data_IF_682525255966
#
_entry.id   IF_682525255966
#
_cell.length_a   1.000
_cell.length_b   1.000
_cell.length_c   1.000
_cell.angle_alpha   90.00
_cell.angle_beta   90.00
_cell.angle_gamma   90.00
#
_symmetry.space_group_name_H-M   'P 1'
#
loop_
_entity.id
_entity.type
_entity.pdbx_description
1 polymer ?
#
# COMPACT_ATOMS: atom_id res chain seq x y z
N UNK A 1 8.12 -20.09 -9.06
CA UNK A 1 9.45 -20.99 -8.13
C UNK A 1 9.21 -22.47 -7.76
N UNK A 2 9.69 -23.32 -7.96
CA UNK A 2 9.49 -24.74 -7.81
C UNK A 2 10.86 -25.05 -6.63
N UNK A 3 9.99 -25.70 -5.70
CA UNK A 3 10.67 -26.61 -4.18
C UNK A 3 10.55 -27.53 -4.20
N UNK A 4 10.63 -28.25 -5.40
CA UNK A 4 10.96 -29.92 -5.64
C UNK A 4 12.13 -30.34 -5.48
N UNK A 5 12.24 -31.49 -4.20
CA UNK A 5 13.76 -31.83 -4.01
C UNK A 5 14.36 -31.28 -3.20
N UNK A 6 14.14 -29.88 -2.55
CA UNK A 6 14.33 -29.34 -1.24
C UNK A 6 14.17 -29.60 -0.48
N UNK A 7 15.24 -29.22 0.53
CA UNK A 7 15.24 -29.27 2.19
C UNK A 7 14.49 -28.08 2.27
N UNK A 8 13.74 -28.26 3.65
CA UNK A 8 12.81 -26.94 4.39
C UNK A 8 14.05 -26.02 4.15
N UNK A 9 15.13 -26.05 4.75
CA UNK A 9 16.36 -25.06 5.13
C UNK A 9 16.72 -24.19 3.80
N UNK A 10 16.55 -25.01 2.95
CA UNK A 10 17.43 -24.51 1.14
C UNK A 10 15.83 -23.89 0.43
N UNK A 11 14.76 -24.50 1.11
CA UNK A 11 13.30 -23.72 0.22
C UNK A 11 12.94 -22.01 0.95
N UNK A 12 13.29 -22.05 2.45
CA UNK A 12 13.50 -21.28 2.73
C UNK A 12 14.33 -20.16 2.40
N UNK A 13 15.36 -20.33 2.16
CA UNK A 13 16.37 -19.57 1.97
C UNK A 13 16.04 -19.06 0.20
N UNK A 14 15.57 -19.80 -0.47
CA UNK A 14 14.64 -19.06 -1.83
C UNK A 14 13.75 -18.34 -1.72
N UNK A 15 13.13 -19.12 -0.80
CA UNK A 15 11.88 -17.61 -0.55
C UNK A 15 12.21 -16.52 -0.05
N UNK A 16 13.40 -16.26 0.65
CA UNK A 16 14.04 -15.45 1.26
C UNK A 16 14.68 -14.35 -0.12
N UNK A 17 15.45 -14.95 -0.28
CA UNK A 17 16.26 -14.63 -2.05
C UNK A 17 15.01 -13.83 -2.51
N UNK A 18 13.96 -14.95 -2.66
CA UNK A 18 12.95 -13.97 -3.76
C UNK A 18 12.47 -12.60 -3.19
N UNK A 19 11.62 -12.45 -2.13
CA UNK A 19 11.24 -11.40 -1.42
C UNK A 19 12.44 -10.39 -1.42
N UNK A 20 13.81 -10.40 -1.12
CA UNK A 20 14.87 -9.52 -1.58
C UNK A 20 14.52 -9.01 -2.42
N UNK A 21 14.91 -10.03 -3.70
CA UNK A 21 14.81 -9.33 -5.33
C UNK A 21 13.34 -8.65 -5.89
N UNK A 22 12.26 -8.77 -4.93
CA UNK A 22 11.23 -8.02 -5.41
C UNK A 22 10.86 -6.72 -4.39
N UNK A 23 11.72 -6.77 -2.96
CA UNK A 23 11.38 -5.38 -2.60
C UNK A 23 12.54 -4.20 -3.14
N UNK A 24 12.93 -4.50 -4.26
CA UNK A 24 14.05 -3.23 -5.05
C UNK A 24 12.43 -2.92 -6.33
N UNK A 25 11.31 -3.20 -6.57
CA UNK A 25 10.20 -2.94 -7.54
C UNK A 25 10.43 -1.41 -6.95
N UNK A 26 9.67 -0.76 -8.14
CA UNK A 26 9.47 0.69 -8.03
C UNK A 26 8.02 0.37 -7.86
N UNK A 27 7.26 1.30 -6.70
CA UNK A 27 5.92 1.80 -6.97
C UNK A 27 5.88 2.89 -6.69
N UNK A 28 5.28 3.43 -7.83
CA UNK A 28 4.90 4.92 -8.10
C UNK A 28 3.35 5.42 -7.32
N UNK A 29 3.58 6.16 -6.09
CA UNK A 29 2.67 6.96 -6.21
C UNK A 29 1.42 7.92 -6.50
N UNK A 30 0.65 7.55 -6.52
CA UNK A 30 -0.08 9.03 -7.75
C UNK A 30 -0.87 9.54 -6.19
N UNK A 31 0.28 11.21 -5.98
CA UNK A 31 -0.37 12.05 -5.35
C UNK A 31 -1.53 12.91 -6.05
N UNK A 32 -1.91 14.15 -4.99
CA UNK A 32 -2.71 15.31 -5.90
C UNK A 32 -1.82 16.19 -7.02
N UNK A 33 -3.20 16.04 -7.99
CA UNK A 33 -2.90 16.81 -9.39
C UNK A 33 -1.72 15.74 -10.69
N UNK A 34 -2.25 14.50 -9.53
CA UNK A 34 -1.50 13.24 -10.38
C UNK A 34 -0.28 13.35 -10.48
N UNK A 35 1.09 14.10 -9.34
CA UNK A 35 2.11 14.10 -8.84
C UNK A 35 2.66 12.74 -8.45
N UNK A 36 3.86 12.34 -8.63
CA UNK A 36 4.48 10.97 -8.25
C UNK A 36 5.47 11.06 -7.62
N UNK A 37 5.09 9.84 -6.67
CA UNK A 37 6.39 9.80 -5.71
C UNK A 37 6.61 8.16 -5.96
N UNK A 38 7.98 8.13 -6.28
CA UNK A 38 8.58 6.86 -6.16
C UNK A 38 8.84 6.58 -4.96
N UNK A 39 8.83 5.18 -5.03
CA UNK A 39 9.11 4.48 -3.03
C UNK A 39 9.45 2.69 -3.45
N UNK A 40 10.12 2.05 -3.05
CA UNK A 40 10.38 0.71 -2.67
C UNK A 40 9.28 -0.02 -2.29
N UNK A 41 8.73 -1.49 -2.37
CA UNK A 41 8.42 -2.58 -1.01
C UNK A 41 9.57 -2.32 -0.27
N UNK A 42 10.89 -1.91 0.44
CA UNK A 42 11.45 -1.99 0.78
C UNK A 42 11.29 -1.17 2.20
N UNK A 43 11.28 0.39 1.02
CA UNK A 43 10.97 1.88 1.72
C UNK A 43 9.87 1.64 2.78
N UNK A 44 8.72 0.72 2.37
CA UNK A 44 7.27 0.61 3.39
C UNK A 44 7.56 -0.93 3.69
N UNK A 45 8.62 -1.12 4.17
CA UNK A 45 8.94 -2.26 4.89
C UNK A 45 7.82 -3.55 4.79
N UNK A 46 7.95 -3.91 3.38
CA UNK A 46 7.55 -5.49 3.39
C UNK A 46 8.18 -6.54 3.83
N UNK A 47 7.21 -7.70 4.34
CA UNK A 47 7.60 -8.52 4.88
C UNK A 47 6.58 -9.67 4.65
N UNK A 48 7.45 -11.07 4.52
CA UNK A 48 6.53 -11.75 3.94
C UNK A 48 5.86 -12.75 5.24
N UNK A 49 4.57 -12.95 5.39
CA UNK A 49 4.15 -12.72 6.77
C UNK A 49 3.48 -14.61 6.88
N UNK A 50 3.17 -14.92 5.87
CA UNK A 50 2.53 -16.31 6.03
C UNK A 50 4.08 -17.84 5.56
N UNK A 51 4.80 -17.39 7.12
CA UNK A 51 6.28 -18.05 6.68
C UNK A 51 5.70 -19.25 6.86
N UNK A 52 4.88 -20.25 7.76
CA UNK A 52 4.31 -21.51 8.26
C UNK A 52 3.96 -22.14 7.08
N UNK A 53 3.90 -21.59 6.15
CA UNK A 53 3.12 -22.20 4.19
C UNK A 53 4.39 -23.47 4.52
N UNK A 54 6.03 -23.02 4.49
CA UNK A 54 6.95 -23.90 4.51
C UNK A 54 7.23 -25.18 5.31
N UNK A 55 6.56 -24.95 6.36
CA UNK A 55 6.36 -26.05 7.44
C UNK A 55 5.14 -27.24 6.84
N UNK A 56 3.74 -26.17 6.68
CA UNK A 56 2.69 -26.98 5.79
C UNK A 56 3.54 -27.99 4.84
N UNK A 57 4.39 -27.17 3.76
CA UNK A 57 4.74 -27.82 2.68
C UNK A 57 5.77 -29.40 3.03
N UNK A 58 6.74 -28.95 4.24
CA UNK A 58 7.61 -30.11 4.71
C UNK A 58 6.94 -30.91 5.23
N UNK A 59 5.53 -30.87 5.51
CA UNK A 59 4.96 -32.10 6.33
C UNK A 59 4.14 -32.52 5.51
N UNK A 60 4.11 -32.72 4.33
CA UNK A 60 2.97 -33.30 3.49
C UNK A 60 3.46 -34.48 3.24
N UNK A 61 2.68 -35.47 3.62
CA UNK A 61 3.17 -37.33 3.81
C UNK A 61 3.44 -37.77 4.87
N UNK A 62 3.86 -36.71 6.11
CA UNK A 62 4.76 -37.19 7.18
C UNK A 62 3.58 -37.40 8.13
N UNK A 63 2.67 -36.52 7.89
CA UNK A 63 1.32 -36.41 8.97
C UNK A 63 0.11 -37.19 8.73
N UNK A 64 -0.44 -37.93 10.14
CA UNK A 64 -1.43 -38.83 10.23
C UNK A 64 -1.33 -40.16 9.70
N UNK A 65 -2.52 -41.16 9.67
CA UNK A 65 -1.93 -42.64 9.80
C UNK A 65 -1.38 -42.71 8.39
N UNK A 66 -0.52 -44.10 8.21
CA UNK A 66 -0.28 -44.77 6.93
C UNK A 66 -1.13 -44.31 5.67
N UNK A 67 -2.32 -44.74 6.24
CA UNK A 67 -2.92 -44.62 4.67
C UNK A 67 -3.17 -43.18 4.08
N UNK A 68 -3.16 -42.23 4.88
CA UNK A 68 -3.21 -40.57 4.81
C UNK A 68 -1.99 -40.27 4.37
N UNK A 69 -0.95 -41.03 5.06
CA UNK A 69 -0.05 -40.31 4.69
C UNK A 69 0.92 -40.43 2.99
N UNK A 70 0.60 -42.14 2.33
CA UNK A 70 0.12 -42.60 1.16
C UNK A 70 -0.36 -41.90 0.03
N UNK A 71 -1.41 -41.68 0.08
CA UNK A 71 -2.27 -41.08 -0.37
C UNK A 71 -1.56 -39.30 -0.98
N UNK A 72 -1.59 -38.52 0.58
CA UNK A 72 -0.41 -37.13 0.12
C UNK A 72 0.25 -37.19 -0.53
N UNK A 73 1.45 -38.32 -0.28
CA UNK A 73 2.21 -38.57 -1.32
C UNK A 73 2.46 -38.96 -3.14
N UNK A 74 0.80 -39.87 -2.72
CA UNK A 74 0.56 -40.09 -4.39
C UNK A 74 -0.08 -39.00 -5.27
N UNK A 75 -0.75 -38.14 -4.39
CA UNK A 75 -1.67 -37.07 -4.74
C UNK A 75 -0.55 -36.00 -5.69
N UNK A 76 0.58 -35.94 -4.94
CA UNK A 76 1.86 -35.21 -5.58
C UNK A 76 2.54 -35.60 -6.58
N UNK A 77 2.30 -35.93 -6.91
CA UNK A 77 3.15 -37.29 -8.29
C UNK A 77 2.22 -36.83 -9.21
N UNK A 78 0.65 -36.51 -8.81
CA UNK A 78 -0.03 -36.55 -10.21
C UNK A 78 -0.32 -34.87 -10.05
N UNK A 79 -0.28 -34.31 -9.07
CA UNK A 79 -0.74 -32.48 -8.66
C UNK A 79 0.26 -32.12 -8.35
N UNK A 80 0.83 -31.10 -8.60
CA UNK A 80 1.80 -29.63 -7.69
C UNK A 80 0.94 -28.94 -6.78
N UNK A 81 1.16 -28.85 -5.47
CA UNK A 81 0.69 -27.65 -4.93
C UNK A 81 1.14 -26.76 -4.86
N UNK A 82 0.57 -25.45 -5.43
CA UNK A 82 0.83 -24.20 -5.10
C UNK A 82 0.43 -23.60 -4.33
N UNK A 83 1.59 -22.94 -3.15
CA UNK A 83 1.35 -22.21 -2.16
C UNK A 83 1.48 -20.49 -2.70
N UNK A 84 0.58 -19.75 -2.02
CA UNK A 84 0.56 -18.24 -2.19
C UNK A 84 1.72 -17.64 -1.23
N UNK A 85 2.69 -16.88 -1.26
CA UNK A 85 3.13 -15.85 -0.59
C UNK A 85 2.40 -15.11 -0.34
N UNK A 86 2.14 -14.58 0.61
CA UNK A 86 1.40 -13.58 1.63
C UNK A 86 2.36 -12.15 2.26
N UNK A 87 1.98 -11.15 1.54
CA UNK A 87 2.96 -9.95 2.09
C UNK A 87 2.14 -8.65 3.20
N UNK A 88 2.80 -8.30 4.14
CA UNK A 88 2.72 -7.76 4.95
C UNK A 88 3.93 -6.14 4.62
N UNK A 89 2.82 -4.47 5.16
CA UNK A 89 3.76 -3.97 4.96
C UNK A 89 3.74 -2.70 6.74
N UNK A 90 4.63 -2.11 6.76
CA UNK A 90 4.94 -1.72 8.15
C UNK A 90 4.51 -0.03 7.76
N UNK A 91 2.88 -0.19 8.51
CA UNK A 91 1.88 1.15 8.35
C UNK A 91 2.36 2.09 8.67
N UNK A 92 3.25 2.22 9.85
CA UNK A 92 4.18 3.47 10.55
C UNK A 92 4.96 4.10 9.11
N UNK A 93 5.17 2.88 8.55
CA UNK A 93 6.68 3.48 7.37
C UNK A 93 5.86 3.97 6.45
N UNK A 94 4.91 3.32 6.11
CA UNK A 94 4.26 3.95 4.84
C UNK A 94 3.45 5.47 5.14
N UNK A 95 2.95 5.99 6.77
CA UNK A 95 2.99 6.65 6.95
C UNK A 95 3.81 8.01 7.03
N UNK A 96 4.99 7.90 7.07
CA UNK A 96 5.81 8.49 7.50
C UNK A 96 5.96 8.39 5.47
N UNK A 97 5.95 8.15 4.71
CA UNK A 97 5.99 8.17 3.38
C UNK A 97 5.09 9.50 2.85
N UNK A 98 4.01 8.77 3.25
CA UNK A 98 2.63 9.70 2.59
C UNK A 98 2.59 11.42 3.61
N UNK A 99 3.03 11.35 4.46
CA UNK A 99 3.28 12.43 5.43
C UNK A 99 4.81 13.43 4.56
N UNK A 100 5.69 12.74 4.67
CA UNK A 100 7.30 13.22 3.86
C UNK A 100 7.18 13.69 2.84
N UNK A 101 6.79 12.68 1.91
CA UNK A 101 6.92 12.74 0.53
C UNK A 101 5.93 12.93 -0.20
N UNK A 102 4.74 12.44 0.12
CA UNK A 102 3.23 13.03 -0.43
C UNK A 102 2.73 14.14 -0.52
N UNK A 103 2.48 14.35 0.61
CA UNK A 103 1.58 15.59 1.93
C UNK A 103 2.41 16.83 0.82
N UNK A 104 3.49 17.16 0.74
CA UNK A 104 4.14 17.80 -0.24
C UNK A 104 3.17 18.67 -1.31
N UNK A 105 2.59 17.70 -1.94
CA UNK A 105 1.77 18.06 -3.06
C UNK A 105 0.37 18.36 -2.57
N UNK A 106 0.24 18.43 -1.08
CA UNK A 106 -1.65 18.73 -0.67
C UNK A 106 -1.45 20.10 -1.37
N UNK A 107 -3.06 20.79 -0.92
CA UNK A 107 -3.36 22.16 -1.45
C UNK A 107 -4.34 22.43 -0.38
N UNK A 108 -3.96 22.91 0.43
CA UNK A 108 -5.09 23.80 1.38
C UNK A 108 -5.90 24.53 1.10
N UNK A 109 -7.36 23.91 1.55
CA UNK A 109 -8.17 25.16 1.13
C UNK A 109 -7.93 26.73 2.02
N UNK A 110 -8.01 27.69 0.64
CA UNK A 110 -7.82 29.17 1.32
C UNK A 110 -9.42 29.79 1.67
N UNK A 111 -9.66 29.95 2.87
CA UNK A 111 -10.95 30.60 3.32
C UNK A 111 -11.05 31.92 2.61
N UNK A 112 -12.42 32.37 2.64
CA UNK A 112 -13.17 33.45 1.86
C UNK A 112 -12.95 34.51 3.29
N UNK A 113 -11.67 35.64 2.21
CA UNK A 113 -11.86 37.27 3.39
C UNK A 113 -12.19 38.22 3.36
N UNK A 114 -12.55 39.33 4.20
CA UNK A 114 -13.08 40.21 3.92
C UNK A 114 -11.91 41.28 4.23
N UNK A 115 -11.31 42.19 3.15
CA UNK A 115 -10.47 43.03 3.83
C UNK A 115 -10.78 44.46 3.12
N UNK A 116 -10.12 45.37 3.87
CA UNK A 116 -10.60 46.71 3.50
C UNK A 116 -9.62 47.40 3.07
N UNK A 117 -9.51 48.19 1.46
CA UNK A 117 -8.97 48.62 0.64
C UNK A 117 -9.86 50.16 0.03
N UNK A 118 -8.61 50.68 0.00
CA UNK A 118 -9.40 51.96 0.02
C UNK A 118 -10.59 53.04 0.54
N UNK A 119 -10.41 52.07 1.57
CA UNK A 119 -11.82 52.68 2.54
C UNK A 119 -13.48 51.82 2.42
N UNK A 120 -13.24 51.32 0.67
CA UNK A 120 -13.97 49.78 0.25
C UNK A 120 -13.65 48.17 0.94
N UNK A 121 -14.75 47.73 1.31
CA UNK A 121 -14.48 46.18 1.84
C UNK A 121 -14.75 45.61 0.40
N UNK A 122 -13.68 44.55 0.27
CA UNK A 122 -13.32 43.47 -1.02
C UNK A 122 -13.19 42.16 -0.46
N UNK A 123 -14.34 41.46 -1.12
CA UNK A 123 -13.91 40.06 -0.69
C UNK A 123 -13.24 39.39 -1.58
N UNK A 124 -11.96 38.24 -1.01
CA UNK A 124 -11.39 37.46 -1.76
C UNK A 124 -12.21 36.42 -1.05
N UNK A 125 -12.43 35.66 -2.48
CA UNK A 125 -13.12 34.40 -2.85
C UNK A 125 -12.40 33.31 -2.07
N UNK A 126 -12.79 32.31 -1.32
CA UNK A 126 -12.02 30.90 -1.04
C UNK A 126 -12.30 29.88 -2.19
N UNK A 127 -10.67 29.23 -1.95
CA UNK A 127 -10.77 28.06 -3.21
C UNK A 127 -10.55 26.68 -2.14
N UNK A 128 -11.20 26.14 -2.50
CA UNK A 128 -11.39 24.31 -1.81
C UNK A 128 -9.85 23.94 -2.46
N UNK A 129 -9.13 22.97 -1.34
CA UNK A 129 -7.94 22.63 -1.58
C UNK A 129 -8.09 20.82 -1.77
N UNK A 130 -7.38 20.29 -1.92
CA UNK A 130 -6.94 18.62 -2.26
C UNK A 130 -5.93 18.46 -1.60
N UNK A 131 -6.46 17.36 -0.09
CA UNK A 131 -5.58 16.62 0.46
C UNK A 131 -5.60 15.33 0.40
N UNK A 132 -4.27 14.32 0.62
CA UNK A 132 -4.15 12.83 1.00
C UNK A 132 -4.99 12.72 1.96
N UNK A 133 -6.00 11.85 2.10
CA UNK A 133 -6.39 11.18 2.98
C UNK A 133 -5.93 9.86 3.14
N UNK A 134 -4.98 10.10 4.79
CA UNK A 134 -3.24 8.99 4.98
C UNK A 134 -4.02 7.74 5.73
N UNK A 135 -5.27 7.90 6.36
CA UNK A 135 -5.99 6.52 6.73
C UNK A 135 -6.20 5.61 5.42
N UNK A 136 -7.10 6.45 4.71
CA UNK A 136 -8.01 5.56 3.67
C UNK A 136 -6.52 4.88 2.50
N UNK A 137 -5.63 6.26 2.74
CA UNK A 137 -4.34 5.79 1.68
C UNK A 137 -3.35 4.53 1.93
N UNK A 138 -3.28 4.34 3.31
CA UNK A 138 -2.56 3.18 3.85
C UNK A 138 -3.29 1.57 4.38
N UNK A 139 -4.70 2.21 4.00
CA UNK A 139 -5.43 0.82 4.01
C UNK A 139 -5.41 0.40 2.51
N UNK A 140 -5.63 1.44 1.71
CA UNK A 140 -5.27 0.96 -0.06
C UNK A 140 -4.23 0.27 -0.44
N UNK A 141 -3.11 0.73 0.41
CA UNK A 141 -1.81 0.49 0.17
C UNK A 141 -1.66 -0.87 0.55
N UNK A 142 -1.78 -0.88 1.86
CA UNK A 142 -1.86 -2.37 2.49
C UNK A 142 -2.53 -3.66 1.37
N UNK A 143 -4.17 -2.95 1.64
CA UNK A 143 -4.72 -4.33 0.57
C UNK A 143 -4.00 -4.43 -0.42
N UNK A 144 -3.48 -3.46 -1.45
CA UNK A 144 -2.73 -3.55 -2.53
C UNK A 144 -1.34 -4.46 -2.36
N UNK A 145 -0.64 -4.57 -1.52
CA UNK A 145 0.06 -6.01 -1.04
C UNK A 145 0.01 -6.77 -1.06
N UNK A 146 -1.27 -7.06 0.09
CA UNK A 146 -1.97 -8.52 0.22
C UNK A 146 -2.51 -9.40 -0.56
N UNK A 147 -2.88 -8.06 -1.55
CA UNK A 147 -3.92 -8.98 -2.17
C UNK A 147 -3.64 -9.00 -3.90
N UNK A 148 -3.27 -8.05 -4.08
CA UNK A 148 -3.23 -7.66 -5.76
C UNK A 148 -1.88 -7.22 -6.34
N UNK A 149 -0.82 -7.04 -4.85
CA UNK A 149 0.07 -7.03 -6.38
C UNK A 149 0.64 -7.88 -7.00
N UNK A 150 1.42 -7.60 -8.23
CA UNK A 150 1.58 -8.77 -9.19
C UNK A 150 3.24 -8.92 -9.19
N UNK A 151 3.83 -8.28 -7.58
CA UNK A 151 5.34 -8.47 -8.22
C UNK A 151 6.39 -7.65 -9.24
N UNK A 152 5.51 -7.03 -9.70
CA UNK A 152 6.16 -6.05 -10.55
C UNK A 152 5.83 -4.60 -10.28
N UNK A 153 6.95 -4.04 -10.68
CA UNK A 153 6.79 -2.42 -11.16
C UNK A 153 5.39 -1.33 -11.39
N UNK A 154 4.83 -0.92 -10.39
CA UNK A 154 3.38 -0.63 -10.61
C UNK A 154 3.04 0.99 -10.13
N UNK A 155 1.78 1.11 -10.71
CA UNK A 155 1.17 2.59 -10.02
C UNK A 155 -0.06 2.69 -9.14
N UNK A 156 0.14 3.14 -8.14
CA UNK A 156 -1.15 3.20 -6.97
C UNK A 156 -1.57 4.78 -7.01
N UNK A 157 -2.76 5.05 -7.13
CA UNK A 157 -3.68 6.40 -6.79
C UNK A 157 -4.13 6.30 -5.36
N UNK A 158 -3.28 7.62 -4.55
CA UNK A 158 -3.37 7.62 -3.52
C UNK A 158 -5.05 8.36 -3.24
N UNK A 159 -6.06 7.94 -1.98
CA UNK A 159 -7.24 8.25 -1.63
C UNK A 159 -7.03 10.28 -1.46
N UNK A 160 -7.40 10.94 -2.33
CA UNK A 160 -7.73 12.22 -2.08
C UNK A 160 -9.26 13.08 -1.81
N UNK A 161 -9.14 13.70 -0.57
CA UNK A 161 -10.49 14.39 -0.37
C UNK A 161 -10.34 15.60 -0.32
N UNK A 162 -11.01 16.03 -0.58
CA UNK A 162 -11.20 18.11 -0.58
C UNK A 162 -11.09 18.25 0.42
N UNK A 163 -10.41 19.25 0.49
CA UNK A 163 -10.62 20.24 1.79
C UNK A 163 -11.13 21.67 1.63
N UNK A 164 -12.21 21.47 2.22
CA UNK A 164 -13.39 23.12 1.84
C UNK A 164 -12.79 24.06 2.52
N UNK A 165 -12.91 25.08 1.86
CA UNK A 165 -12.72 26.59 2.20
C UNK A 165 -13.67 27.08 2.83
N UNK A 166 -13.67 28.02 4.15
CA UNK A 166 -14.85 28.18 4.77
C UNK A 166 -15.11 29.81 4.72
N UNK A 167 -16.11 29.86 4.68
CA UNK A 167 -16.88 31.40 4.73
C UNK A 167 -17.08 31.26 2.85
N UNK A 168 -18.46 31.45 2.84
CA UNK A 168 -19.12 31.81 1.61
C UNK A 168 -18.81 33.65 1.21
N UNK A 169 -18.69 33.27 -0.52
CA UNK A 169 -18.88 34.82 -0.84
C UNK A 169 -20.35 35.70 -0.06
N UNK A 170 -21.18 34.53 0.25
CA UNK A 170 -22.86 35.24 0.41
C UNK A 170 -22.54 35.62 1.44
N UNK A 171 -21.90 35.11 2.72
CA UNK A 171 -22.12 34.78 3.79
C UNK A 171 -21.47 36.34 4.06
N UNK A 172 -20.13 36.48 3.69
CA UNK A 172 -19.63 37.68 3.46
C UNK A 172 -20.05 38.93 3.54
N UNK A 173 -20.75 38.88 2.27
CA UNK A 173 -21.66 40.10 1.28
C UNK A 173 -22.32 40.54 2.62
N UNK A 174 -22.73 39.91 3.74
CA UNK A 174 -24.02 40.24 4.48
C UNK A 174 -23.61 40.78 5.32
N UNK A 175 -21.79 40.98 5.69
CA UNK A 175 -21.64 41.74 7.11
C UNK A 175 -20.45 43.28 5.85
N UNK A 176 -21.09 43.10 4.81
CA UNK A 176 -20.41 43.97 3.82
C UNK A 176 -21.46 45.68 4.35
#
# INVERSE_FOLDING_TARGET
>A
MSLEGKTLQEAKAMVEDYVESIQGKVITLIAVDGNQVQVTPADMGLTWSNQDILDEAANIGKTGNIVQRYKATKDLQYQNRVYKLEFDIDRELVKNILTGQCAVYNKEAMDATLTRVDGNFVINSGQNGQIIDEATSIELISNYFHDSWDREDNSLKLAIIEDNSRGSEEELSKVK
#
